data_IF_031328041959
#
_entry.id   IF_031328041959
#
_cell.length_a   1.000
_cell.length_b   1.000
_cell.length_c   1.000
_cell.angle_alpha   90.00
_cell.angle_beta   90.00
_cell.angle_gamma   90.00
#
_symmetry.space_group_name_H-M   'P 1'
#
loop_
_entity.id
_entity.type
_entity.pdbx_description
1 polymer ?
#
# COMPACT_ATOMS: atom_id res chain seq x y z
N UNK A 1 -20.43 -13.58 -8.07
CA UNK A 1 -20.54 -14.40 -8.47
C UNK A 1 -19.49 -15.75 -8.27
N UNK A 2 -17.78 -15.03 -7.76
CA UNK A 2 -17.02 -15.57 -8.11
C UNK A 2 -16.54 -15.90 -6.41
N UNK A 3 -16.69 -15.16 -5.70
CA UNK A 3 -15.98 -15.47 -4.45
C UNK A 3 -16.40 -17.04 -3.65
N UNK A 4 -17.78 -17.47 -3.81
CA UNK A 4 -17.59 -18.43 -3.01
C UNK A 4 -16.90 -19.70 -3.78
N UNK A 5 -16.75 -19.82 -4.92
CA UNK A 5 -15.65 -20.92 -5.72
C UNK A 5 -14.65 -20.61 -5.36
N UNK A 6 -13.96 -19.53 -4.95
CA UNK A 6 -12.64 -18.72 -4.86
C UNK A 6 -12.44 -19.26 -3.13
N UNK A 7 -13.37 -19.34 -2.42
CA UNK A 7 -13.36 -19.81 -0.84
C UNK A 7 -13.28 -21.53 -0.93
N UNK A 8 -14.18 -21.78 -1.30
CA UNK A 8 -14.01 -23.40 -1.38
C UNK A 8 -12.86 -23.64 -2.32
N UNK A 9 -12.62 -23.56 -2.74
CA UNK A 9 -11.33 -23.54 -3.64
C UNK A 9 -9.83 -23.77 -2.90
N UNK A 10 -9.91 -22.57 -1.80
CA UNK A 10 -9.27 -22.29 -1.13
C UNK A 10 -9.07 -23.05 0.75
N UNK A 11 -10.01 -23.50 0.54
CA UNK A 11 -10.37 -24.74 1.96
C UNK A 11 -9.89 -25.48 1.13
N UNK A 12 -10.38 -26.47 -0.30
CA UNK A 12 -10.11 -27.58 -0.31
C UNK A 12 -8.37 -27.34 -0.46
N UNK A 13 -7.57 -26.86 -1.63
CA UNK A 13 -6.38 -26.86 -1.30
C UNK A 13 -5.39 -26.89 -0.05
N UNK A 14 -6.20 -25.72 0.76
CA UNK A 14 -5.32 -26.18 2.27
C UNK A 14 -5.87 -27.00 2.94
N UNK A 15 -6.86 -28.42 2.52
CA UNK A 15 -7.13 -29.16 3.52
C UNK A 15 -7.66 -28.97 4.78
N UNK A 16 -8.56 -27.85 4.74
CA UNK A 16 -9.33 -27.32 6.00
C UNK A 16 -10.57 -27.65 5.64
N UNK A 17 -11.15 -28.04 6.86
CA UNK A 17 -12.68 -28.22 5.94
C UNK A 17 -13.66 -26.72 7.49
N UNK A 18 -14.44 -26.36 6.67
CA UNK A 18 -15.30 -25.24 7.21
C UNK A 18 -15.27 -25.10 8.34
N UNK A 19 -15.57 -26.29 9.06
CA UNK A 19 -16.12 -26.45 10.49
C UNK A 19 -14.14 -26.13 11.45
N UNK A 20 -13.28 -26.46 10.82
CA UNK A 20 -12.40 -26.29 11.88
C UNK A 20 -11.75 -24.78 11.69
N UNK A 21 -12.68 -23.32 11.16
CA UNK A 21 -12.31 -22.40 11.09
C UNK A 21 -12.54 -21.67 12.31
N UNK A 22 -11.66 -21.13 12.93
CA UNK A 22 -11.51 -20.56 13.91
C UNK A 22 -12.13 -18.92 13.93
N UNK A 23 -12.17 -18.36 13.02
CA UNK A 23 -12.54 -16.68 12.76
C UNK A 23 -12.12 -16.69 11.37
N UNK A 24 -13.18 -15.56 11.07
CA UNK A 24 -12.91 -15.10 9.45
C UNK A 24 -12.13 -13.46 9.62
N UNK A 25 -11.49 -13.51 8.63
CA UNK A 25 -10.85 -11.82 8.68
C UNK A 25 -11.42 -11.58 7.60
N UNK A 26 -11.64 -10.08 7.23
CA UNK A 26 -12.00 -9.60 5.87
C UNK A 26 -11.64 -8.49 5.89
N UNK A 27 -11.10 -7.64 4.51
CA UNK A 27 -11.44 -6.41 4.42
C UNK A 27 -12.53 -5.33 4.83
N UNK A 28 -12.52 -4.29 5.73
CA UNK A 28 -13.78 -3.57 6.03
C UNK A 28 -13.11 -2.28 5.40
N UNK A 29 -12.35 -2.07 4.97
CA UNK A 29 -11.68 -1.15 3.97
C UNK A 29 -10.21 -0.38 4.30
N UNK A 30 -10.03 0.86 3.61
CA UNK A 30 -10.44 1.46 2.95
C UNK A 30 -10.41 0.80 1.44
N UNK A 31 -11.43 1.04 0.25
CA UNK A 31 -11.49 0.39 -0.82
C UNK A 31 -12.97 0.83 -1.30
N UNK A 32 -12.95 0.23 -2.54
CA UNK A 32 -13.98 0.36 -3.53
C UNK A 32 -15.94 -0.14 -3.15
N UNK A 33 -16.70 0.57 -2.22
CA UNK A 33 -17.70 -0.16 -1.52
C UNK A 33 -18.45 -1.05 -1.95
N UNK A 34 -18.76 -1.28 -3.27
CA UNK A 34 -19.17 -2.57 -3.94
C UNK A 34 -18.44 -3.50 -3.97
N UNK A 35 -17.35 -4.01 -4.14
CA UNK A 35 -16.46 -5.07 -4.01
C UNK A 35 -16.47 -5.14 -2.57
N UNK A 36 -16.07 -4.09 -1.19
CA UNK A 36 -15.75 -4.18 -0.17
C UNK A 36 -17.06 -5.18 0.74
N UNK A 37 -18.34 -4.51 -0.21
CA UNK A 37 -19.64 -5.65 0.31
C UNK A 37 -19.83 -6.69 0.36
N UNK A 38 -19.23 -7.22 -1.16
CA UNK A 38 -19.43 -8.61 -1.59
C UNK A 38 -18.71 -9.63 -0.42
N UNK A 39 -17.47 -8.86 -0.05
CA UNK A 39 -16.25 -9.57 0.64
C UNK A 39 -17.18 -9.74 2.22
N UNK A 40 -17.39 -8.27 2.70
CA UNK A 40 -17.58 -8.47 3.98
C UNK A 40 -19.29 -9.44 3.99
N UNK A 41 -20.38 -9.03 2.94
CA UNK A 41 -21.33 -9.53 3.49
C UNK A 41 -21.24 -11.00 3.40
N UNK A 42 -20.10 -11.80 2.41
CA UNK A 42 -19.69 -13.30 2.64
C UNK A 42 -19.40 -13.62 3.73
N UNK A 43 -18.18 -12.44 4.01
CA UNK A 43 -17.68 -12.69 5.36
C UNK A 43 -18.55 -13.32 6.47
N UNK A 44 -19.05 -12.12 7.03
CA UNK A 44 -20.52 -12.09 7.89
C UNK A 44 -21.50 -13.48 7.82
N UNK A 45 -22.07 -13.82 6.69
CA UNK A 45 -22.74 -14.94 6.37
C UNK A 45 -21.97 -16.12 7.02
N UNK A 46 -20.55 -16.65 6.46
CA UNK A 46 -19.82 -17.59 7.24
C UNK A 46 -19.77 -17.29 8.56
N UNK A 47 -18.92 -16.09 9.11
CA UNK A 47 -19.30 -16.20 10.69
C UNK A 47 -20.50 -16.50 11.34
N UNK A 48 -21.62 -16.07 11.02
CA UNK A 48 -22.89 -16.41 11.61
C UNK A 48 -23.22 -18.11 11.68
N UNK A 49 -22.94 -18.07 10.43
CA UNK A 49 -23.87 -19.82 9.72
C UNK A 49 -22.52 -20.80 10.96
N UNK A 50 -21.07 -20.79 11.27
CA UNK A 50 -20.38 -21.09 11.92
C UNK A 50 -20.61 -21.04 13.24
N UNK A 51 -20.70 -19.63 13.74
CA UNK A 51 -21.11 -19.44 15.36
C UNK A 51 -19.25 -18.67 15.55
N UNK A 52 -18.96 -18.32 14.75
CA UNK A 52 -17.42 -17.81 14.81
C UNK A 52 -16.89 -16.38 14.64
N UNK A 53 -16.14 -16.02 15.15
CA UNK A 53 -15.77 -14.04 15.34
C UNK A 53 -15.39 -13.88 14.26
N UNK A 54 -16.19 -12.34 13.41
CA UNK A 54 -15.59 -11.67 12.31
C UNK A 54 -14.68 -10.73 12.96
N UNK A 55 -13.85 -10.56 12.70
CA UNK A 55 -12.22 -9.74 11.92
C UNK A 55 -12.60 -9.04 10.80
N UNK A 56 -12.81 -7.60 11.22
CA UNK A 56 -12.85 -6.46 9.91
C UNK A 56 -11.23 -5.82 9.93
N UNK A 57 -10.83 -6.28 9.00
CA UNK A 57 -9.06 -5.69 9.12
C UNK A 57 -9.31 -4.36 8.30
N UNK A 58 -8.10 -3.61 8.25
CA UNK A 58 -7.80 -2.48 7.52
C UNK A 58 -6.62 -2.37 6.29
N UNK A 59 -7.33 -2.15 5.29
CA UNK A 59 -6.33 -3.26 3.91
C UNK A 59 -5.30 -2.13 4.17
N UNK A 60 -4.81 -0.95 4.36
CA UNK A 60 -3.04 -0.49 4.29
C UNK A 60 -2.90 -0.84 5.39
N UNK A 61 -3.17 -1.09 6.54
CA UNK A 61 -2.35 -1.87 7.46
C UNK A 61 -2.14 -3.16 7.28
N UNK A 62 -2.96 -3.65 7.21
CA UNK A 62 -2.84 -5.19 6.16
C UNK A 62 -1.85 -5.47 5.34
N UNK A 63 -1.19 -4.38 4.43
CA UNK A 63 -0.23 -4.41 3.12
C UNK A 63 1.17 -4.48 4.09
N UNK A 64 0.89 -3.58 5.61
CA UNK A 64 2.23 -3.56 6.18
C UNK A 64 2.53 -4.81 6.77
N UNK A 65 1.58 -5.51 7.14
CA UNK A 65 1.14 -6.84 8.23
C UNK A 65 1.83 -7.97 7.09
N UNK A 66 1.73 -7.75 5.71
CA UNK A 66 2.20 -8.75 5.16
C UNK A 66 3.57 -9.01 4.96
N UNK A 67 4.55 -8.24 5.43
CA UNK A 67 5.72 -8.48 5.60
C UNK A 67 6.22 -9.76 6.56
N UNK A 68 5.22 -10.04 7.51
CA UNK A 68 5.41 -10.70 8.67
C UNK A 68 5.25 -12.65 7.92
N UNK A 69 4.68 -12.04 7.16
CA UNK A 69 4.69 -13.55 6.02
C UNK A 69 5.60 -14.43 6.04
N UNK A 70 7.06 -13.53 5.42
CA UNK A 70 8.11 -14.30 5.01
C UNK A 70 9.30 -13.91 5.50
N UNK A 71 8.95 -12.55 7.02
CA UNK A 71 10.42 -12.20 8.03
C UNK A 71 10.15 -11.57 8.72
N UNK A 72 10.72 -11.88 10.11
CA UNK A 72 10.87 -11.12 11.05
C UNK A 72 11.21 -10.02 11.57
N UNK A 73 10.02 -9.00 11.64
CA UNK A 73 11.06 -7.66 11.79
C UNK A 73 10.04 -6.91 13.32
N UNK A 74 11.74 -6.14 13.51
CA UNK A 74 11.54 -5.87 15.12
C UNK A 74 10.05 -4.45 15.01
N UNK A 75 9.45 -4.36 15.54
CA UNK A 75 8.98 -3.23 16.40
C UNK A 75 9.49 -2.01 17.15
N UNK A 76 9.40 -0.81 17.53
CA UNK A 76 8.54 -0.06 16.41
C UNK A 76 9.21 -0.31 14.61
N UNK A 77 8.71 -0.32 13.75
CA UNK A 77 9.39 -0.05 12.35
C UNK A 77 8.71 1.20 11.06
N UNK A 78 9.16 1.99 10.79
CA UNK A 78 8.80 2.94 9.73
C UNK A 78 8.09 1.89 8.44
N UNK A 79 6.79 2.18 8.33
CA UNK A 79 5.80 1.56 7.00
C UNK A 79 5.58 2.65 5.80
N UNK A 80 5.96 2.14 4.58
CA UNK A 80 5.94 2.89 3.87
C UNK A 80 4.49 1.84 2.93
N UNK A 81 3.05 2.81 2.94
CA UNK A 81 2.44 1.61 2.21
C UNK A 81 1.99 2.70 0.80
N UNK A 82 2.36 2.06 -0.74
CA UNK A 82 2.57 2.38 -1.94
C UNK A 82 1.99 1.81 -2.82
N UNK A 83 0.92 2.33 -3.30
CA UNK A 83 -0.17 1.67 -4.33
C UNK A 83 -0.68 2.49 -5.71
N UNK A 84 -1.56 1.77 -5.92
CA UNK A 84 -2.43 2.52 -7.11
C UNK A 84 -3.23 3.36 -6.23
N UNK A 85 -3.82 3.48 -5.27
CA UNK A 85 -4.94 4.41 -4.42
C UNK A 85 -4.21 5.34 -3.75
N UNK A 86 -3.18 4.63 -2.45
CA UNK A 86 -2.63 5.40 -1.54
C UNK A 86 -1.51 5.39 -1.85
N UNK A 87 -0.54 6.18 -1.07
CA UNK A 87 0.49 6.56 -0.15
C UNK A 87 0.68 7.40 0.45
N UNK A 88 0.93 6.69 1.78
CA UNK A 88 1.00 6.91 3.59
C UNK A 88 2.30 6.21 4.04
N UNK A 89 2.64 7.11 4.98
CA UNK A 89 3.78 6.28 6.19
C UNK A 89 2.62 6.40 7.68
N UNK A 90 3.62 5.22 7.98
CA UNK A 90 2.60 4.80 9.32
C UNK A 90 4.16 5.00 10.26
N UNK A 91 3.84 4.74 11.57
CA UNK A 91 5.17 4.32 12.62
C UNK A 91 4.27 3.27 13.30
N UNK A 92 4.50 1.90 13.00
CA UNK A 92 4.00 0.68 13.80
C UNK A 92 4.37 0.12 14.98
N UNK A 93 3.86 -0.14 15.67
CA UNK A 93 4.27 -0.18 17.29
C UNK A 93 3.93 -1.69 17.26
N UNK A 94 3.41 -2.31 17.03
CA UNK A 94 2.85 -3.98 16.92
C UNK A 94 2.47 -3.92 16.69
N UNK A 95 2.09 -5.44 16.19
CA UNK A 95 1.30 -6.23 15.15
C UNK A 95 0.24 -5.52 14.74
N UNK A 96 -0.73 -4.52 15.67
CA UNK A 96 -1.56 -4.03 15.63
C UNK A 96 -2.21 -3.14 15.87
N UNK A 97 -0.74 -2.19 15.98
CA UNK A 97 -1.17 -1.29 16.76
C UNK A 97 -0.01 -0.01 15.18
N UNK A 98 -0.83 1.07 14.28
CA UNK A 98 -0.54 1.69 13.08
C UNK A 98 -0.89 3.53 13.93
N UNK A 99 -0.13 3.96 14.33
CA UNK A 99 0.36 5.46 13.91
C UNK A 99 0.27 5.87 12.48
N UNK A 100 -0.35 6.82 11.80
CA UNK A 100 -0.42 7.48 10.62
C UNK A 100 0.54 8.81 10.87
N UNK A 101 1.70 9.05 10.33
CA UNK A 101 2.69 10.02 10.36
C UNK A 101 2.55 10.92 9.15
N UNK A 102 2.02 10.47 7.64
CA UNK A 102 1.92 11.62 6.55
C UNK A 102 0.99 10.12 5.77
N UNK A 103 0.79 11.20 4.91
CA UNK A 103 -0.03 10.44 3.38
C UNK A 103 -0.19 11.57 2.12
N UNK A 104 -0.52 11.18 0.80
CA UNK A 104 -0.44 11.72 0.04
C UNK A 104 -1.92 13.08 0.10
N UNK A 105 -1.00 14.05 -0.20
CA UNK A 105 -2.44 15.39 -0.45
C UNK A 105 -3.28 15.26 -1.28
N UNK A 106 -2.84 14.40 -2.39
CA UNK A 106 -3.54 14.46 -3.80
C UNK A 106 -3.06 13.05 -4.28
N UNK A 107 -3.06 12.90 -5.75
CA UNK A 107 -2.41 11.69 -6.43
C UNK A 107 -1.97 10.28 -5.27
N UNK A 108 -2.19 9.50 -5.66
CA UNK A 108 -1.22 8.30 -5.04
C UNK A 108 -0.31 8.52 -6.23
N UNK A 109 0.97 7.90 -5.27
CA UNK A 109 2.00 7.02 -6.51
C UNK A 109 2.05 6.87 -7.94
N UNK A 110 0.80 5.43 -7.46
CA UNK A 110 0.38 4.62 -8.55
C UNK A 110 -0.10 4.90 -9.56
N UNK A 111 -0.96 5.72 -9.22
CA UNK A 111 -1.86 6.77 -9.89
C UNK A 111 -1.17 7.64 -10.83
N UNK A 112 -0.47 8.51 -10.18
CA UNK A 112 0.73 9.37 -11.04
C UNK A 112 1.72 8.45 -11.83
N UNK A 113 1.59 7.59 -11.68
CA UNK A 113 2.98 6.62 -12.83
C UNK A 113 1.47 6.02 -13.92
N UNK A 114 0.15 5.96 -13.49
CA UNK A 114 -0.87 5.31 -14.44
C UNK A 114 -0.91 6.93 -15.51
N UNK A 115 -1.22 8.20 -14.35
CA UNK A 115 -1.67 8.94 -15.32
C UNK A 115 -0.23 9.45 -16.25
N UNK A 116 0.65 9.59 -15.95
CA UNK A 116 1.75 9.94 -16.97
C UNK A 116 2.37 8.83 -18.09
N UNK A 117 1.95 7.84 -17.22
CA UNK A 117 1.99 6.83 -18.90
C UNK A 117 0.54 6.75 -19.70
N UNK A 118 -0.53 7.41 -19.30
CA UNK A 118 -1.55 7.52 -20.49
C UNK A 118 -1.00 8.67 -21.56
N UNK A 119 -0.69 9.51 -20.65
CA UNK A 119 -0.02 11.14 -21.41
C UNK A 119 0.94 10.34 -22.24
N UNK A 120 2.04 9.52 -21.94
CA UNK A 120 3.25 8.81 -23.33
C UNK A 120 2.64 8.00 -24.08
N UNK A 121 1.36 7.64 -23.76
CA UNK A 121 1.01 6.54 -24.88
C UNK A 121 1.30 4.85 -24.42
N UNK A 122 1.79 5.41 -23.03
CA UNK A 122 2.12 3.41 -22.51
C UNK A 122 1.22 2.82 -22.43
N UNK A 123 0.54 2.11 -22.52
CA UNK A 123 0.04 0.69 -21.59
C UNK A 123 -0.53 0.96 -20.44
N UNK A 124 -1.71 0.25 -19.66
CA UNK A 124 -1.88 0.12 -18.25
C UNK A 124 -1.67 -1.28 -17.92
N UNK A 125 -1.27 -1.64 -16.83
CA UNK A 125 -0.78 -0.45 -15.63
C UNK A 125 0.62 0.17 -16.24
N UNK A 126 0.77 1.66 -15.87
CA UNK A 126 1.22 2.24 -16.64
C UNK A 126 2.76 2.66 -15.73
N UNK A 127 2.71 2.02 -14.41
CA UNK A 127 3.54 1.69 -13.65
C UNK A 127 4.61 0.47 -14.20
N UNK A 128 4.13 -0.34 -15.07
CA UNK A 128 5.14 -1.36 -14.99
C UNK A 128 5.69 -0.98 -16.00
N UNK A 129 5.28 -0.82 -16.83
CA UNK A 129 5.54 0.17 -18.55
C UNK A 129 6.52 1.32 -18.23
N UNK A 130 6.45 2.24 -17.04
CA UNK A 130 7.47 3.38 -16.99
C UNK A 130 8.90 2.10 -16.52
N UNK A 131 8.57 1.68 -15.22
CA UNK A 131 10.25 1.09 -14.54
C UNK A 131 10.53 0.47 -15.84
N UNK A 132 9.89 -0.82 -16.87
CA UNK A 132 10.32 -0.59 -18.35
C UNK A 132 11.66 -0.30 -18.69
N UNK A 133 10.98 0.74 -19.44
CA UNK A 133 11.47 2.07 -20.13
C UNK A 133 12.47 2.65 -19.64
N UNK A 134 12.43 3.11 -17.96
CA UNK A 134 13.43 3.38 -17.08
C UNK A 134 14.56 3.09 -17.00
N UNK A 135 14.88 1.71 -17.03
CA UNK A 135 15.78 0.89 -16.88
C UNK A 135 16.97 0.90 -18.26
N UNK A 136 16.27 1.63 -19.63
CA UNK A 136 17.42 1.90 -20.53
C UNK A 136 17.67 3.33 -20.59
N UNK A 137 16.68 4.49 -19.76
CA UNK A 137 16.81 5.85 -19.97
C UNK A 137 18.20 6.69 -18.49
N UNK A 138 18.09 7.37 -19.05
CA UNK A 138 19.36 8.17 -17.81
C UNK A 138 17.93 8.97 -16.85
N UNK A 139 18.21 9.33 -15.74
CA UNK A 139 17.67 9.29 -14.96
C UNK A 139 17.84 10.82 -14.68
N UNK A 140 18.75 11.59 -14.99
CA UNK A 140 18.96 12.95 -14.90
C UNK A 140 18.42 14.01 -16.13
N UNK A 141 18.69 13.39 -17.32
CA UNK A 141 18.10 13.79 -18.60
C UNK A 141 16.87 15.02 -18.31
N UNK A 142 15.88 15.04 -17.11
CA UNK A 142 15.05 15.87 -16.98
C UNK A 142 14.89 16.04 -15.93
N UNK A 143 14.55 17.26 -15.43
CA UNK A 143 14.52 17.67 -13.99
C UNK A 143 13.29 18.07 -13.81
N UNK A 144 12.34 16.85 -13.21
CA UNK A 144 10.87 16.99 -12.68
C UNK A 144 10.90 17.39 -11.18
N UNK A 145 9.70 18.10 -10.93
CA UNK A 145 9.39 18.59 -9.55
C UNK A 145 9.00 17.57 -8.94
N UNK A 146 9.89 17.55 -7.71
CA UNK A 146 9.73 16.91 -6.28
C UNK A 146 8.94 17.71 -5.24
N UNK A 147 7.78 17.91 -5.07
CA UNK A 147 6.89 18.39 -4.27
C UNK A 147 7.27 18.35 -2.75
N UNK A 148 7.57 19.09 -1.72
CA UNK A 148 7.47 18.36 -0.22
C UNK A 148 8.59 18.02 -0.17
N UNK A 149 9.69 17.97 -1.02
CA UNK A 149 11.36 17.56 -0.64
C UNK A 149 11.52 18.13 0.87
N UNK A 150 11.62 19.00 0.64
CA UNK A 150 11.96 20.10 1.75
C UNK A 150 11.20 20.54 2.75
N UNK A 151 10.26 19.83 2.61
CA UNK A 151 9.16 20.23 4.27
C UNK A 151 9.47 18.99 5.15
N UNK A 152 9.64 19.80 6.39
CA UNK A 152 9.72 18.35 7.38
C UNK A 152 8.47 17.61 8.03
N UNK A 153 7.72 17.99 7.37
CA UNK A 153 5.99 16.64 7.12
C UNK A 153 6.15 15.65 6.47
N UNK A 154 5.64 14.65 6.73
CA UNK A 154 5.83 13.36 6.45
C UNK A 154 4.94 13.49 5.22
N UNK A 155 4.32 14.21 4.55
CA UNK A 155 3.04 14.40 3.79
C UNK A 155 3.36 13.86 2.16
N UNK A 156 2.97 13.59 1.08
CA UNK A 156 3.22 13.95 -0.40
C UNK A 156 2.40 14.66 -1.56
N UNK A 157 3.14 14.58 -2.49
CA UNK A 157 2.06 15.11 -3.65
C UNK A 157 2.51 14.69 -4.90
N UNK A 158 1.50 14.58 -6.05
CA UNK A 158 2.34 13.75 -7.24
C UNK A 158 1.73 14.60 -8.62
N UNK A 159 0.57 15.09 -7.89
CA UNK A 159 -0.43 16.04 -8.70
C UNK A 159 0.25 16.38 -10.02
N UNK A 160 1.19 17.21 -9.37
CA UNK A 160 2.12 18.48 -10.49
C UNK A 160 2.84 17.73 -11.40
N UNK A 161 3.45 16.28 -11.22
CA UNK A 161 4.21 15.47 -11.60
C UNK A 161 3.36 15.20 -12.78
N UNK A 162 2.04 14.58 -13.30
CA UNK A 162 1.26 15.02 -14.36
C UNK A 162 1.53 16.09 -15.55
N UNK A 163 1.45 16.93 -14.99
CA UNK A 163 1.27 18.26 -15.16
C UNK A 163 2.34 18.92 -16.17
N UNK A 164 3.55 18.34 -15.14
CA UNK A 164 5.02 18.40 -15.87
C UNK A 164 5.42 17.80 -17.20
N UNK A 165 4.95 16.29 -17.18
CA UNK A 165 5.11 15.14 -18.08
C UNK A 165 4.35 16.11 -18.99
N UNK A 166 2.98 16.48 -19.22
CA UNK A 166 2.05 17.31 -20.35
C UNK A 166 3.36 18.13 -21.15
N UNK A 167 3.64 19.48 -20.29
CA UNK A 167 4.04 20.37 -20.46
C UNK A 167 5.85 20.16 -21.21
N UNK A 168 6.64 19.25 -20.80
CA UNK A 168 7.58 18.60 -21.87
C UNK A 168 7.23 18.09 -22.68
N UNK A 169 6.19 17.20 -23.20
CA UNK A 169 5.78 16.56 -24.13
C UNK A 169 5.43 17.51 -25.38
N UNK A 170 4.85 18.46 -24.84
CA UNK A 170 3.98 19.34 -25.47
C UNK A 170 5.16 20.39 -26.16
N UNK A 171 6.55 20.64 -25.46
CA UNK A 171 7.50 21.55 -26.50
C UNK A 171 8.51 20.57 -26.76
N UNK A 172 8.32 19.01 -26.81
CA UNK A 172 9.09 17.85 -27.37
C UNK A 172 7.83 16.80 -28.20
N UNK A 173 7.49 17.52 -29.21
CA UNK A 173 6.18 16.30 -29.52
C UNK A 173 6.93 15.07 -30.21
N UNK A 174 6.34 14.38 -30.51
CA UNK A 174 7.27 12.72 -30.93
C UNK A 174 8.71 12.24 -30.60
N UNK A 175 8.71 12.07 -29.74
CA UNK A 175 10.00 11.57 -28.71
C UNK A 175 10.47 10.28 -29.55
N UNK A 176 11.78 10.15 -29.71
CA UNK A 176 11.99 9.45 -29.99
C UNK A 176 12.52 8.33 -29.03
N UNK A 177 12.72 6.27 -28.56
CA UNK A 177 12.37 5.54 -28.18
C UNK A 177 13.66 6.02 -27.19
N UNK A 178 14.72 6.65 -27.52
CA UNK A 178 15.74 7.07 -26.21
C UNK A 178 15.14 8.34 -25.68
N UNK A 179 14.78 9.29 -25.75
CA UNK A 179 13.98 10.04 -25.25
C UNK A 179 12.77 9.81 -24.37
N UNK A 180 12.28 9.00 -24.81
CA UNK A 180 10.90 8.70 -24.02
C UNK A 180 11.26 7.50 -22.54
N UNK A 181 12.46 6.56 -23.24
CA UNK A 181 13.31 5.72 -21.88
C UNK A 181 13.74 7.07 -20.97
N UNK A 182 14.54 8.36 -21.25
CA UNK A 182 15.03 9.13 -20.67
C UNK A 182 13.71 10.23 -19.63
N UNK A 183 12.33 10.23 -20.09
CA UNK A 183 11.38 10.58 -19.91
C UNK A 183 10.91 9.59 -18.25
N UNK A 184 10.85 8.30 -18.73
CA UNK A 184 10.44 7.60 -17.62
C UNK A 184 11.30 7.53 -16.90
N UNK A 185 13.29 7.47 -17.29
CA UNK A 185 13.81 6.83 -16.25
C UNK A 185 13.33 8.09 -15.32
N UNK A 186 13.44 10.08 -15.72
CA UNK A 186 13.53 10.97 -14.85
C UNK A 186 12.25 11.44 -14.12
N UNK A 187 11.34 10.68 -15.13
CA UNK A 187 10.06 10.93 -14.13
C UNK A 187 9.96 9.45 -13.06
N UNK A 188 10.37 8.64 -12.90
CA UNK A 188 10.59 7.65 -12.30
C UNK A 188 11.21 8.03 -10.60
N UNK A 189 12.27 8.74 -11.48
CA UNK A 189 13.39 8.63 -10.31
C UNK A 189 12.77 10.08 -9.42
N UNK A 190 11.53 11.10 -10.18
CA UNK A 190 11.32 11.92 -9.56
C UNK A 190 10.32 11.64 -7.90
N UNK A 191 9.83 10.38 -8.58
CA UNK A 191 8.54 9.58 -7.68
C UNK A 191 9.48 8.93 -6.11
N UNK A 192 10.40 8.39 -6.75
CA UNK A 192 10.89 7.51 -5.93
C UNK A 192 11.87 8.22 -5.67
N UNK A 193 12.55 9.18 -5.58
CA UNK A 193 13.49 9.86 -4.71
C UNK A 193 12.31 10.47 -3.57
N UNK A 194 11.16 11.38 -3.88
CA UNK A 194 10.33 11.72 -2.55
C UNK A 194 10.03 10.46 -1.82
N UNK A 195 10.03 9.68 -2.44
CA UNK A 195 9.04 8.37 -1.39
C UNK A 195 10.48 8.41 -0.40
N UNK A 196 11.26 7.37 -0.91
CA UNK A 196 12.35 7.12 -0.21
C UNK A 196 12.91 8.35 0.45
N UNK A 197 13.23 9.62 0.22
CA UNK A 197 13.26 10.75 1.18
C UNK A 197 12.61 11.38 2.69
N UNK A 198 11.43 10.69 1.99
CA UNK A 198 10.31 10.80 3.40
C UNK A 198 9.78 9.95 4.09
N UNK A 199 10.51 8.66 3.65
CA UNK A 199 10.77 7.34 4.48
C UNK A 199 11.87 7.33 5.75
N UNK A 200 13.44 8.02 4.97
CA UNK A 200 14.46 8.34 5.64
C UNK A 200 14.21 9.12 6.82
N UNK A 201 13.58 10.10 6.37
CA UNK A 201 12.85 11.33 7.33
C UNK A 201 12.49 10.64 8.53
N UNK A 202 11.32 9.77 8.36
CA UNK A 202 10.20 9.66 9.69
C UNK A 202 11.22 8.51 10.22
N UNK A 203 11.75 7.36 9.67
CA UNK A 203 13.32 6.52 10.53
C UNK A 203 13.76 7.36 11.36
N UNK A 204 14.34 8.53 11.02
CA UNK A 204 15.50 9.08 11.27
C UNK A 204 14.93 9.74 12.90
N UNK A 205 13.95 10.43 12.44
CA UNK A 205 12.91 11.12 13.51
C UNK A 205 12.12 10.19 14.58
N UNK A 206 11.92 9.25 14.11
CA UNK A 206 11.42 8.08 14.80
C UNK A 206 12.11 7.02 15.75
N UNK A 207 13.68 7.41 15.37
CA UNK A 207 14.77 6.37 15.14
C UNK A 207 14.47 4.89 15.52
N UNK A 208 13.78 4.64 14.58
CA UNK A 208 13.45 3.46 14.05
C UNK A 208 14.83 2.59 13.37
N UNK A 209 14.59 0.93 13.36
CA UNK A 209 16.11 0.35 12.87
C UNK A 209 15.77 -0.58 11.70
N UNK A 210 14.27 -0.46 11.38
CA UNK A 210 13.69 -0.95 9.96
C UNK A 210 12.75 -0.08 9.36
N UNK A 211 12.63 -0.55 7.91
CA UNK A 211 11.65 0.10 7.46
C UNK A 211 10.95 -1.15 6.78
N UNK A 212 9.66 -1.06 6.54
CA UNK A 212 8.69 -1.87 5.38
C UNK A 212 8.27 -1.18 4.26
N UNK A 213 8.72 -1.24 3.11
CA UNK A 213 8.12 -0.52 1.59
C UNK A 213 6.78 -2.22 1.26
N UNK A 214 5.66 -1.53 1.34
CA UNK A 214 4.36 -2.35 0.79
C UNK A 214 3.61 -1.65 -0.14
N UNK A 215 2.17 -2.56 -0.67
CA UNK A 215 1.54 -2.07 -1.56
C UNK A 215 2.54 -2.62 -3.41
N UNK A 216 1.12 -2.17 -4.28
CA UNK A 216 1.63 -2.66 -5.92
C UNK A 216 2.89 -1.75 -6.27
N UNK A 217 3.27 -0.28 -6.05
CA UNK A 217 4.46 0.90 -6.08
C UNK A 217 5.55 -0.49 -5.52
N UNK A 218 5.63 -1.05 -4.49
CA UNK A 218 7.17 -1.56 -3.84
C UNK A 218 7.38 -2.56 -4.89
N UNK A 219 6.94 -3.36 -6.04
CA UNK A 219 7.79 -3.63 -6.85
C UNK A 219 8.50 -3.14 -7.83
N UNK A 220 8.33 -1.40 -7.87
CA UNK A 220 8.99 -0.82 -9.07
C UNK A 220 10.64 -1.05 -8.41
N UNK A 221 11.18 -1.30 -9.54
CA UNK A 221 12.59 -1.70 -9.55
C UNK A 221 13.48 -0.39 -8.70
N UNK A 222 13.52 0.54 -9.04
CA UNK A 222 14.22 2.02 -8.52
C UNK A 222 13.71 1.89 -7.45
N UNK A 223 12.82 2.22 -6.85
CA UNK A 223 11.48 1.94 -5.34
C UNK A 223 12.98 1.23 -4.38
N UNK A 224 13.09 -0.17 -4.80
CA UNK A 224 13.85 -1.09 -4.15
C UNK A 224 14.97 -0.74 -3.77
N UNK A 225 16.23 -0.47 -4.97
CA UNK A 225 17.29 0.06 -5.62
C UNK A 225 17.61 0.99 -4.25
N UNK A 226 16.77 2.11 -4.68
CA UNK A 226 17.36 3.67 -3.73
C UNK A 226 16.79 3.58 -2.47
N UNK A 227 15.70 2.84 -2.14
CA UNK A 227 15.55 2.73 -0.89
C UNK A 227 16.45 1.59 0.16
N UNK A 228 17.04 0.68 -0.53
CA UNK A 228 18.24 -0.22 -0.18
C UNK A 228 19.78 0.68 0.29
N UNK A 229 20.05 1.93 -1.04
CA UNK A 229 20.86 2.39 -0.96
C UNK A 229 20.80 3.35 -0.18
N UNK A 230 19.57 4.34 0.13
CA UNK A 230 20.13 4.81 1.00
C UNK A 230 19.41 4.78 2.61
N UNK A 231 18.85 4.00 3.09
CA UNK A 231 18.45 3.65 4.19
C UNK A 231 19.91 2.75 4.55
N UNK A 232 20.25 1.58 4.01
CA UNK A 232 21.14 0.79 4.68
C UNK A 232 22.65 1.36 5.07
N UNK A 233 22.50 2.50 4.33
CA UNK A 233 23.56 3.17 4.47
C UNK A 233 24.06 4.27 5.94
N UNK A 234 22.24 4.34 6.27
CA UNK A 234 22.24 5.14 7.74
C UNK A 234 21.92 3.79 8.61
N UNK A 235 22.20 3.21 8.26
CA UNK A 235 22.15 2.02 9.34
C UNK A 235 20.44 0.98 9.98
N UNK A 236 19.69 1.33 8.88
CA UNK A 236 18.45 1.43 8.83
C UNK A 236 18.29 -0.07 7.74
N UNK A 237 17.64 -1.05 8.72
CA UNK A 237 17.12 -2.57 7.39
C UNK A 237 16.23 -2.10 6.46
N UNK A 238 15.85 -2.58 5.37
CA UNK A 238 14.75 -2.30 4.40
C UNK A 238 14.18 -4.02 4.36
N UNK A 239 13.05 -3.60 4.59
CA UNK A 239 12.10 -4.98 4.19
C UNK A 239 10.79 -4.77 3.05
N UNK A 240 10.96 -5.31 1.91
CA UNK A 240 10.36 -5.41 1.05
C UNK A 240 9.50 -6.61 0.52
N UNK A 241 8.31 -7.30 0.98
CA UNK A 241 7.89 -8.57 0.84
C UNK A 241 7.88 -8.63 -1.07
N UNK A 242 7.99 -10.10 -1.27
CA UNK A 242 8.03 -10.65 -2.49
C UNK A 242 6.76 -10.30 -3.27
N UNK A 243 6.60 -9.88 -4.90
CA UNK A 243 5.77 -9.29 -5.65
C UNK A 243 4.26 -9.92 -5.36
N UNK A 244 4.56 -11.47 -4.88
CA UNK A 244 3.19 -12.13 -4.61
C UNK A 244 2.28 -11.75 -3.26
N UNK A 245 2.85 -10.67 -2.59
CA UNK A 245 2.35 -10.32 -1.15
C UNK A 245 2.48 -8.63 -1.01
N UNK A 246 3.26 -7.98 -2.13
CA UNK A 246 2.95 -6.77 -2.49
C UNK A 246 1.59 -6.05 -3.44
N UNK A 247 1.20 -6.78 -3.95
CA UNK A 247 -0.07 -6.67 -4.50
C UNK A 247 -1.34 -7.19 -3.65
N UNK A 248 -2.31 -6.15 -3.77
CA UNK A 248 -3.52 -7.30 -2.77
C UNK A 248 -3.69 -8.55 -2.97
N UNK A 249 -4.12 -8.82 -1.76
CA UNK A 249 -4.29 -10.62 -1.52
C UNK A 249 -4.30 -10.92 -0.63
N UNK A 250 -5.22 -12.26 -0.23
CA UNK A 250 -6.08 -12.57 1.37
C UNK A 250 -5.33 -12.67 2.48
N UNK A 251 -3.88 -13.43 2.00
CA UNK A 251 -3.14 -13.88 2.84
C UNK A 251 -2.63 -12.54 3.56
N UNK A 252 -2.13 -11.41 3.17
CA UNK A 252 -1.83 -10.38 4.41
C UNK A 252 -3.06 -10.06 4.83
N UNK A 253 -4.87 -10.06 4.45
CA UNK A 253 -5.73 -9.63 5.31
C UNK A 253 -5.69 -10.70 6.86
N UNK A 254 -5.31 -12.35 6.30
CA UNK A 254 -5.36 -13.34 7.05
C UNK A 254 -4.39 -13.21 8.63
N UNK A 255 -2.78 -12.69 7.68
CA UNK A 255 -1.84 -12.21 9.02
C UNK A 255 -2.38 -11.35 10.10
N UNK A 256 -2.90 -9.97 9.97
CA UNK A 256 -3.36 -9.39 10.52
C UNK A 256 -4.32 -9.02 11.07
N UNK A 257 -5.71 -9.81 10.83
CA UNK A 257 -6.52 -11.01 11.06
C UNK A 257 -6.62 -11.72 12.39
N UNK A 258 -5.66 -12.74 12.06
CA UNK A 258 -4.44 -13.72 13.05
C UNK A 258 -3.95 -12.57 14.28
N UNK A 259 -3.24 -11.57 13.78
CA UNK A 259 -3.01 -11.09 15.29
C UNK A 259 -4.40 -10.15 16.05
N UNK A 260 -5.09 -9.81 15.51
CA UNK A 260 -6.22 -9.36 15.92
C UNK A 260 -6.76 -10.18 16.94
N UNK A 261 -7.08 -11.57 16.21
CA UNK A 261 -8.11 -12.37 17.07
C UNK A 261 -7.08 -12.96 18.30
N UNK A 262 -5.94 -13.03 17.99
CA UNK A 262 -5.47 -13.60 19.06
C UNK A 262 -4.89 -12.54 20.47
N UNK A 263 -5.28 -11.45 20.11
CA UNK A 263 -5.42 -10.12 21.08
C UNK A 263 -6.73 -9.76 21.44
N UNK A 264 -7.71 -11.26 21.05
CA UNK A 264 -9.49 -10.53 21.09
C UNK A 264 -10.11 -9.98 20.29
N UNK A 265 -9.58 -9.21 19.58
CA UNK A 265 -9.97 -7.88 18.61
C UNK A 265 -11.12 -8.43 17.70
N UNK A 266 -12.28 -8.26 17.98
CA UNK A 266 -13.49 -9.04 16.79
C UNK A 266 -14.46 -7.81 16.14
N UNK A 267 -15.67 -8.32 15.53
CA UNK A 267 -16.18 -7.13 15.03
C UNK A 267 -17.22 -7.44 15.11
N UNK A 268 -18.13 -6.51 15.35
CA UNK A 268 -19.75 -6.89 15.39
C UNK A 268 -20.30 -7.06 13.38
N UNK A 269 -21.21 -8.02 14.04
CA UNK A 269 -21.99 -8.45 12.56
C UNK A 269 -22.44 -6.97 11.90
N UNK A 270 -22.70 -6.06 12.76
CA UNK A 270 -23.26 -4.74 12.29
C UNK A 270 -22.00 -4.06 11.14
N UNK A 271 -20.34 -4.20 11.58
CA UNK A 271 -19.93 -3.81 10.56
C UNK A 271 -20.38 -3.29 9.27
N UNK A 272 -19.59 -2.09 9.06
CA UNK A 272 -20.22 -1.68 7.94
C UNK A 272 -18.53 -1.22 6.56
N UNK A 273 -18.60 -1.20 5.60
CA UNK A 273 -17.28 -1.00 4.75
C UNK A 273 -17.08 0.30 4.66
N UNK A 274 -16.42 0.68 4.53
CA UNK A 274 -15.95 2.01 4.18
C UNK A 274 -14.66 2.79 3.07
N UNK A 275 -14.97 4.14 2.07
CA UNK A 275 -14.39 4.10 0.93
C UNK A 275 -12.89 4.79 1.26
N UNK A 276 -12.83 5.33 2.62
CA UNK A 276 -12.12 6.91 2.87
C UNK A 276 -11.15 6.21 3.92
N UNK A 277 -9.63 6.36 3.76
CA UNK A 277 -8.87 6.38 4.94
C UNK A 277 -9.17 7.18 6.33
N UNK A 278 -9.97 6.86 6.75
CA UNK A 278 -10.28 7.91 8.47
C UNK A 278 -9.59 7.79 9.41
N UNK A 279 -9.32 8.35 9.86
CA UNK A 279 -8.47 7.66 11.49
C UNK A 279 -9.49 6.96 12.34
N UNK A 280 -10.78 7.78 12.71
CA UNK A 280 -11.84 7.14 13.00
C UNK A 280 -12.83 5.92 13.11
N UNK A 281 -11.90 5.29 11.99
CA UNK A 281 -13.02 4.12 11.49
C UNK A 281 -12.03 2.48 11.72
N UNK A 282 -11.00 3.32 12.29
CA UNK A 282 -10.14 1.84 12.64
C UNK A 282 -9.82 0.70 13.72
N UNK A 283 -11.06 1.37 14.75
CA UNK A 283 -10.59 0.73 15.52
C UNK A 283 -12.67 0.87 16.21
N UNK A 284 -13.15 -0.36 16.19
CA UNK A 284 -14.24 -0.68 17.04
C UNK A 284 -14.10 -0.98 18.09
N UNK A 285 -14.48 0.49 18.81
CA UNK A 285 -14.63 0.59 20.35
C UNK A 285 -15.42 0.02 20.70
N UNK A 286 -15.73 -0.75 21.51
CA UNK A 286 -17.17 -1.29 22.02
C UNK A 286 -18.11 -0.14 22.35
N UNK A 287 -19.27 -0.22 22.14
CA UNK A 287 -19.96 0.99 22.60
C UNK A 287 -20.43 1.43 23.62
N UNK A 288 -19.39 2.89 23.62
CA UNK A 288 -20.98 3.62 25.00
C UNK A 288 -21.45 4.68 24.43
N UNK A 289 -22.86 4.46 24.46
CA UNK A 289 -23.60 5.31 23.61
C UNK A 289 -23.15 6.81 24.36
N UNK A 290 -22.93 8.08 23.81
CA UNK A 290 -23.57 9.57 24.44
C UNK A 290 -24.42 9.68 23.11
N UNK A 291 -25.82 9.98 23.68
CA UNK A 291 -26.67 10.61 22.73
C UNK A 291 -26.99 11.84 24.01
N UNK A 292 -26.72 12.97 23.81
CA UNK A 292 -27.44 13.94 24.24
C UNK A 292 -26.80 15.68 23.54
#
# INVERSE_FOLDING_TARGET
>A
ELIMPVIDKALHESKVAKADLDGVAVTSGPGLIGALMVGLSTAKAIAFSLDIPLIGVNHLEAHMSAVHLENEVSFPFVGLVVSGGHTSLYLVKSYTEFELLGKTRDDAAGEAFDKAAKIMGLPYPGGIEIDKLAKKGNREAIKFPRPFKSSSNFDFSFSGLKTSVLYYLRKHPDPSEQELSDICASYQEAIVDTLVDKTLLAAKEHKVKSVVIAGGVACNSRLRELSKERLEVEGIAVYIPSPKYCTDNAAMIGSLGGFMFQKGETSELSLTPFSTSHPKYGRGRGGQSELA
#
